data_IF_217735650445
#
_entry.id   IF_217735650445
#
_cell.length_a   1.000
_cell.length_b   1.000
_cell.length_c   1.000
_cell.angle_alpha   90.00
_cell.angle_beta   90.00
_cell.angle_gamma   90.00
#
_symmetry.space_group_name_H-M   'P 1'
#
loop_
_entity.id
_entity.type
_entity.pdbx_description
1 polymer ?
#
# COMPACT_ATOMS: atom_id res chain seq x y z
N UNK A 1 -11.39 4.81 -12.12
CA UNK A 1 -10.69 4.26 -12.05
C UNK A 1 -10.10 2.89 -12.53
N UNK A 2 -10.93 1.88 -12.71
CA UNK A 2 -10.24 0.64 -13.34
C UNK A 2 -10.54 0.68 -14.44
N UNK A 3 -11.63 1.25 -14.99
CA UNK A 3 -11.57 1.50 -16.46
C UNK A 3 -10.96 2.01 -17.48
N UNK A 4 -10.49 3.29 -17.01
CA UNK A 4 -8.87 3.85 -17.51
C UNK A 4 -7.76 2.76 -17.51
N UNK A 5 -7.43 2.55 -16.61
CA UNK A 5 -6.38 1.73 -16.33
C UNK A 5 -6.61 0.57 -17.31
N UNK A 6 -8.12 -0.09 -17.40
CA UNK A 6 -7.61 -1.79 -18.17
C UNK A 6 -7.26 -1.06 -19.64
N UNK A 7 -7.62 0.27 -20.13
CA UNK A 7 -7.52 1.23 -21.49
C UNK A 7 -5.94 1.00 -21.82
N UNK A 8 -5.14 1.26 -20.69
CA UNK A 8 -3.55 1.89 -21.03
C UNK A 8 -2.36 0.35 -20.93
N UNK A 9 -3.32 -0.93 -20.87
CA UNK A 9 -2.35 -2.30 -20.60
C UNK A 9 -1.21 -1.93 -21.90
N UNK A 10 -0.01 -1.95 -21.26
CA UNK A 10 1.65 -2.25 -21.69
C UNK A 10 1.91 -3.60 -22.07
N UNK A 11 2.18 -4.07 -23.71
CA UNK A 11 2.77 -4.99 -23.75
C UNK A 11 4.01 -5.46 -22.88
N UNK A 12 4.02 -6.78 -22.59
CA UNK A 12 5.33 -7.23 -22.01
C UNK A 12 6.61 -7.31 -22.06
N UNK A 13 6.46 -6.42 -23.12
CA UNK A 13 7.95 -6.65 -24.10
C UNK A 13 9.16 -5.53 -23.75
N UNK A 14 8.25 -4.50 -22.98
CA UNK A 14 8.53 -3.04 -22.06
C UNK A 14 8.92 -3.23 -20.53
N UNK A 15 9.29 -4.41 -20.25
CA UNK A 15 9.66 -4.53 -18.80
C UNK A 15 10.53 -3.90 -18.12
N UNK A 16 11.27 -2.53 -18.55
CA UNK A 16 12.17 -2.02 -18.78
C UNK A 16 11.90 -0.78 -17.93
N UNK A 17 11.09 -0.56 -18.40
CA UNK A 17 10.37 0.68 -17.96
C UNK A 17 9.12 0.43 -16.06
N UNK A 18 8.92 -1.00 -16.36
CA UNK A 18 7.99 -1.21 -15.07
C UNK A 18 8.82 -1.60 -13.67
N UNK A 19 8.61 -1.02 -12.31
CA UNK A 19 9.04 -1.06 -10.83
C UNK A 19 8.10 -1.82 -10.39
N UNK A 20 8.34 -3.41 -10.61
CA UNK A 20 7.94 -5.00 -10.11
C UNK A 20 8.55 -5.28 -8.81
N UNK A 21 9.46 -3.89 -8.16
CA UNK A 21 10.37 -4.79 -7.56
C UNK A 21 9.89 -3.98 -6.01
N UNK A 22 8.65 -4.18 -5.80
CA UNK A 22 8.30 -3.30 -4.60
C UNK A 22 9.11 -4.07 -2.91
N UNK A 23 9.62 -5.13 -3.24
CA UNK A 23 9.69 -5.47 -1.86
C UNK A 23 11.42 -4.91 -1.45
N UNK A 24 12.26 -5.47 -3.16
CA UNK A 24 13.32 -4.10 -2.60
C UNK A 24 13.13 -2.34 -2.68
N UNK A 25 12.15 -2.17 -3.57
CA UNK A 25 12.10 -0.70 -3.01
C UNK A 25 11.27 0.14 -1.66
N UNK A 26 10.75 -0.93 -0.85
CA UNK A 26 10.10 -0.89 0.28
C UNK A 26 11.61 -0.96 1.54
N UNK A 27 12.11 -2.27 1.53
CA UNK A 27 12.98 -2.61 1.82
C UNK A 27 14.32 -1.62 2.09
N UNK A 28 14.78 -0.68 1.04
CA UNK A 28 15.73 0.48 0.58
C UNK A 28 14.88 1.57 1.54
N UNK A 29 13.39 1.48 1.09
CA UNK A 29 12.99 3.09 2.35
C UNK A 29 13.39 2.90 3.83
N UNK A 30 12.59 1.64 3.87
CA UNK A 30 12.72 0.98 5.55
C UNK A 30 14.28 1.26 6.28
N UNK A 31 15.13 0.65 5.44
CA UNK A 31 16.55 1.10 5.60
C UNK A 31 17.05 2.35 6.10
N UNK A 32 16.97 3.29 5.27
CA UNK A 32 16.72 4.66 4.96
C UNK A 32 16.46 5.67 6.03
N UNK A 33 15.12 5.33 6.74
CA UNK A 33 13.96 6.10 7.74
C UNK A 33 14.74 5.36 9.01
N UNK A 34 15.26 3.86 9.20
CA UNK A 34 16.06 3.41 10.28
C UNK A 34 17.44 4.35 10.49
N UNK A 35 18.13 4.11 9.50
CA UNK A 35 18.89 5.26 9.55
C UNK A 35 19.24 6.45 9.90
N UNK A 36 18.17 7.85 9.27
CA UNK A 36 18.12 8.54 9.66
C UNK A 36 17.56 8.75 11.09
N UNK A 37 16.75 7.62 11.96
CA UNK A 37 16.29 7.47 13.38
C UNK A 37 17.44 7.75 13.89
N UNK A 38 18.18 7.08 13.51
CA UNK A 38 19.65 6.74 14.36
C UNK A 38 20.44 7.68 14.05
N UNK A 39 20.83 8.41 13.01
CA UNK A 39 21.96 9.22 12.88
C UNK A 39 21.08 10.62 13.43
N UNK A 40 20.10 10.68 13.27
CA UNK A 40 19.58 12.33 13.30
C UNK A 40 19.10 12.31 14.85
N UNK A 41 18.80 11.35 15.65
CA UNK A 41 18.63 11.53 17.60
C UNK A 41 16.98 12.11 17.36
N UNK A 42 15.96 10.99 17.79
CA UNK A 42 14.64 11.84 17.70
C UNK A 42 14.00 12.43 18.92
N UNK A 43 14.21 13.54 18.35
CA UNK A 43 13.57 14.94 19.63
C UNK A 43 11.71 15.12 19.15
N UNK A 44 11.45 13.72 18.36
CA UNK A 44 9.93 13.42 18.21
C UNK A 44 9.52 12.35 18.88
N UNK A 45 8.66 12.70 19.85
CA UNK A 45 8.22 11.80 20.64
C UNK A 45 7.19 10.66 20.12
N UNK A 46 6.47 11.91 19.33
CA UNK A 46 5.34 10.40 18.25
C UNK A 46 5.76 9.45 17.41
N UNK A 47 6.93 9.83 16.76
CA UNK A 47 7.76 8.84 15.93
C UNK A 47 8.31 8.00 16.91
N UNK A 48 8.80 8.70 17.94
CA UNK A 48 9.91 7.37 18.38
C UNK A 48 9.03 6.20 19.09
N UNK A 49 7.82 6.76 19.58
CA UNK A 49 7.06 5.64 19.95
C UNK A 49 6.33 4.27 19.32
N UNK A 50 6.21 5.45 17.91
CA UNK A 50 5.26 4.92 17.07
C UNK A 50 6.09 3.87 15.95
N UNK A 51 7.65 4.41 15.88
CA UNK A 51 8.06 3.86 14.29
C UNK A 51 8.63 2.39 14.47
N UNK A 52 9.23 1.60 15.32
CA UNK A 52 9.09 0.46 15.50
C UNK A 52 8.10 -0.38 15.02
N UNK A 53 6.85 0.17 15.57
CA UNK A 53 5.27 -0.61 15.04
C UNK A 53 5.18 -0.65 13.51
N UNK A 54 5.33 0.37 12.86
CA UNK A 54 4.93 0.49 11.31
C UNK A 54 6.16 0.11 10.84
N UNK A 55 7.41 -0.19 11.24
CA UNK A 55 8.51 -1.20 10.53
C UNK A 55 8.23 -2.53 10.61
N UNK A 56 7.92 -2.83 11.54
CA UNK A 56 7.08 -4.57 11.76
C UNK A 56 6.04 -4.45 10.51
N UNK A 57 5.25 -3.93 10.75
CA UNK A 57 4.35 -4.38 9.37
C UNK A 57 4.86 -3.80 8.47
N UNK A 58 5.60 -2.71 7.89
CA UNK A 58 6.44 -2.71 6.53
C UNK A 58 7.41 -4.17 6.22
N UNK A 59 7.99 -4.87 7.51
CA UNK A 59 9.19 -5.71 6.58
C UNK A 59 8.14 -6.82 6.45
N UNK A 60 6.38 -7.04 7.49
CA UNK A 60 5.63 -7.99 6.89
C UNK A 60 5.37 -8.38 5.70
N UNK A 61 5.30 -6.80 5.32
CA UNK A 61 4.75 -6.30 3.90
C UNK A 61 5.85 -7.26 2.55
N UNK A 62 7.45 -6.84 3.49
CA UNK A 62 8.22 -6.92 2.28
C UNK A 62 8.28 -8.95 1.84
N UNK A 63 8.44 -9.34 3.63
CA UNK A 63 8.47 -10.44 3.02
C UNK A 63 6.76 -11.38 2.39
N UNK A 64 5.89 -10.42 2.69
CA UNK A 64 5.18 -11.20 2.12
C UNK A 64 4.99 -10.83 0.65
N UNK A 65 5.42 -9.80 -0.20
CA UNK A 65 5.77 -9.68 -1.94
C UNK A 65 7.12 -10.31 -1.94
N UNK A 66 8.10 -10.87 -1.48
CA UNK A 66 9.44 -11.60 -1.58
C UNK A 66 8.53 -12.87 -1.84
N UNK A 67 7.88 -13.76 -0.77
CA UNK A 67 7.22 -15.01 -1.07
C UNK A 67 6.35 -14.97 -2.03
N UNK A 68 6.04 -14.20 -2.10
CA UNK A 68 5.05 -14.41 -3.50
C UNK A 68 5.13 -13.97 -4.78
N UNK A 69 6.86 -13.41 -5.13
CA UNK A 69 7.12 -13.19 -6.03
C UNK A 69 8.69 -14.58 -6.47
N UNK A 70 8.67 -15.03 -5.16
CA UNK A 70 9.64 -16.22 -5.20
C UNK A 70 8.54 -17.60 -5.75
N UNK A 71 7.52 -17.58 -5.49
CA UNK A 71 6.23 -18.99 -5.64
C UNK A 71 5.94 -18.52 -7.23
N UNK A 72 4.98 -17.41 -7.66
CA UNK A 72 4.68 -17.29 -8.60
C UNK A 72 5.60 -16.13 -9.50
N UNK A 73 5.53 -16.90 -11.09
CA UNK A 73 6.05 -16.43 -11.62
C UNK A 73 5.60 -15.14 -12.34
N UNK A 74 5.93 -13.65 -12.66
CA UNK A 74 5.22 -12.60 -13.22
C UNK A 74 5.45 -12.47 -14.43
N UNK A 75 4.10 -13.83 -15.20
CA UNK A 75 4.03 -13.48 -17.00
C UNK A 75 2.82 -12.85 -16.94
N UNK A 76 1.82 -12.85 -16.20
CA UNK A 76 0.66 -11.71 -16.95
C UNK A 76 -0.32 -11.11 -15.97
N UNK A 77 0.70 -10.77 -14.79
CA UNK A 77 0.02 -9.56 -14.38
C UNK A 77 -0.44 -8.36 -15.09
N UNK A 78 -1.61 -7.26 -15.23
CA UNK A 78 -1.64 -6.54 -15.88
C UNK A 78 -0.86 -5.62 -15.62
N UNK A 79 0.05 -4.04 -16.38
CA UNK A 79 1.07 -3.56 -16.05
C UNK A 79 0.08 -2.31 -16.76
N UNK A 80 -0.46 -1.32 -15.65
CA UNK A 80 -0.95 -0.16 -16.27
C UNK A 80 -0.74 1.19 -16.03
N UNK A 81 -1.01 2.35 -16.59
CA UNK A 81 -0.59 3.59 -15.97
C UNK A 81 -1.54 4.14 -15.02
N UNK A 82 -0.53 3.94 -13.89
CA UNK A 82 -0.76 3.78 -12.11
C UNK A 82 -0.52 5.42 -11.46
N UNK A 83 -1.17 5.96 -10.74
CA UNK A 83 -0.54 6.80 -9.77
C UNK A 83 0.52 6.71 -8.68
N UNK A 84 1.20 7.55 -8.46
CA UNK A 84 2.35 7.23 -7.93
C UNK A 84 1.68 7.90 -6.56
N UNK A 85 1.40 8.47 -6.36
CA UNK A 85 0.27 8.53 -4.85
C UNK A 85 -1.17 8.48 -4.87
N UNK A 86 -1.79 8.57 -4.14
CA UNK A 86 -3.36 8.96 -4.10
C UNK A 86 -3.52 9.34 -2.41
N UNK A 87 -4.09 10.37 -2.48
CA UNK A 87 -4.32 11.45 -1.43
C UNK A 87 -5.94 12.01 -1.19
N UNK A 88 -6.29 11.69 -0.27
CA UNK A 88 -7.47 12.03 0.13
C UNK A 88 -7.22 13.09 0.94
N UNK A 89 -7.85 14.37 1.16
CA UNK A 89 -9.00 14.59 -0.16
C UNK A 89 -8.63 15.70 -1.35
N UNK A 90 -6.91 15.48 -1.78
CA UNK A 90 -6.53 16.04 -2.71
C UNK A 90 -6.06 15.37 -3.96
N UNK A 91 -6.80 14.18 -4.27
CA UNK A 91 -6.36 12.66 -4.97
C UNK A 91 -7.11 13.38 -6.40
N UNK A 92 -7.53 14.83 -6.71
CA UNK A 92 -7.93 15.77 -7.42
C UNK A 92 -6.63 16.21 -8.50
N UNK A 93 -6.16 16.78 -7.52
CA UNK A 93 -4.68 17.87 -7.89
C UNK A 93 -3.33 16.45 -8.42
N UNK A 94 -3.65 15.13 -7.80
CA UNK A 94 -2.62 14.36 -8.40
C UNK A 94 -2.77 13.67 -9.46
N UNK A 95 -4.29 13.70 -9.58
CA UNK A 95 -4.60 12.79 -11.09
C UNK A 95 -4.66 13.10 -12.14
N UNK A 96 -4.20 14.87 -12.20
CA UNK A 96 -4.30 15.65 -13.14
C UNK A 96 -2.70 15.75 -13.80
N UNK A 97 -1.89 15.30 -12.39
CA UNK A 97 -0.52 16.22 -12.84
C UNK A 97 0.31 15.31 -13.71
N UNK A 98 1.14 14.99 -14.30
CA UNK A 98 1.40 13.91 -15.52
C UNK A 98 3.16 13.48 -14.75
N UNK A 99 3.30 13.85 -13.57
CA UNK A 99 4.82 13.55 -12.86
C UNK A 99 4.15 12.84 -12.29
N UNK A 100 3.37 12.49 -11.35
CA UNK A 100 2.06 11.45 -10.61
C UNK A 100 2.05 10.48 -10.94
N UNK A 101 2.52 9.95 -12.69
CA UNK A 101 2.02 8.72 -13.24
C UNK A 101 3.41 8.01 -13.12
N UNK A 102 2.87 6.49 -12.98
CA UNK A 102 3.99 5.39 -13.12
C UNK A 102 3.34 4.25 -13.59
N UNK A 103 4.09 3.28 -14.37
CA UNK A 103 3.93 2.15 -15.11
C UNK A 103 3.99 1.10 -13.47
N UNK A 104 2.72 0.56 -13.28
CA UNK A 104 2.86 -0.41 -12.18
C UNK A 104 1.36 -1.53 -12.32
N UNK A 105 1.51 -2.55 -11.27
CA UNK A 105 0.37 -3.43 -11.12
C UNK A 105 -0.84 -2.74 -10.95
N UNK A 106 -1.97 -2.99 -11.99
CA UNK A 106 -3.01 -2.33 -11.58
C UNK A 106 -3.91 -2.58 -10.13
N UNK A 107 -3.34 -3.30 -9.50
CA UNK A 107 -4.10 -3.62 -8.12
C UNK A 107 -3.71 -2.62 -7.18
N UNK A 108 -2.68 -1.53 -8.12
CA UNK A 108 -1.92 -0.86 -6.88
C UNK A 108 -2.52 -0.20 -6.70
N UNK A 109 -3.06 0.96 -7.79
CA UNK A 109 -4.23 1.60 -7.47
C UNK A 109 -5.05 2.02 -7.07
N UNK A 110 -5.74 0.46 -6.68
CA UNK A 110 -7.45 0.33 -5.68
C UNK A 110 -6.91 0.25 -4.20
N UNK A 111 -5.66 -0.33 -3.90
CA UNK A 111 -5.38 -0.47 -2.92
C UNK A 111 -4.77 0.75 -2.11
N UNK A 112 -4.01 1.61 -2.64
CA UNK A 112 -3.67 3.29 -2.39
C UNK A 112 -5.06 3.58 -2.02
N UNK A 113 -6.04 4.11 -2.64
CA UNK A 113 -7.63 4.36 -2.84
C UNK A 113 -8.11 3.75 -1.22
N UNK A 114 -8.04 2.62 -1.16
CA UNK A 114 -9.15 1.94 -0.21
C UNK A 114 -7.91 2.25 1.27
N UNK A 115 -7.02 2.68 0.76
CA UNK A 115 -6.19 3.35 2.20
C UNK A 115 -6.56 4.65 2.58
N UNK A 116 -6.42 5.32 1.19
CA UNK A 116 -6.57 7.18 1.53
C UNK A 116 -7.98 7.28 1.65
N UNK A 117 -9.04 6.31 1.64
CA UNK A 117 -10.06 6.43 2.19
C UNK A 117 -10.41 5.90 3.09
N UNK A 118 -10.09 4.79 3.43
CA UNK A 118 -10.39 4.29 5.38
C UNK A 118 -9.61 5.30 6.30
N UNK A 119 -8.33 6.06 6.35
CA UNK A 119 -7.78 7.08 6.60
C UNK A 119 -8.40 8.57 6.77
N UNK A 120 -8.86 8.94 5.94
CA UNK A 120 -9.74 9.60 5.29
C UNK A 120 -11.28 10.08 5.53
N UNK A 121 -12.07 8.95 5.89
CA UNK A 121 -13.18 8.73 6.41
C UNK A 121 -13.49 8.21 7.67
N UNK A 122 -14.53 8.13 8.46
CA UNK A 122 -15.15 8.05 9.86
C UNK A 122 -16.07 6.44 9.54
N UNK A 123 -16.04 6.43 7.82
CA UNK A 123 -17.08 4.73 7.83
C UNK A 123 -16.21 4.70 7.15
N UNK A 124 -15.96 3.16 8.09
CA UNK A 124 -14.76 1.88 7.16
C UNK A 124 -15.60 1.11 6.85
N UNK A 125 -17.23 0.92 7.13
CA UNK A 125 -17.82 -0.20 6.46
C UNK A 125 -17.91 0.50 4.84
N UNK A 126 -17.87 1.65 4.55
CA UNK A 126 -18.09 2.12 2.86
C UNK A 126 -17.02 1.67 2.56
N UNK A 127 -15.43 2.00 2.67
CA UNK A 127 -14.29 1.08 1.90
C UNK A 127 -14.43 -0.18 2.41
N UNK A 128 -14.94 -1.19 3.09
CA UNK A 128 -15.04 -2.93 2.99
C UNK A 128 -16.06 -3.13 1.93
N UNK A 129 -17.24 -2.08 1.17
CA UNK A 129 -17.96 -2.52 0.30
C UNK A 129 -17.22 -1.99 -0.65
N UNK A 130 -16.81 -1.36 -0.64
CA UNK A 130 -16.00 -0.42 -2.18
C UNK A 130 -14.71 -1.77 -2.45
N UNK A 131 -14.12 -2.58 -1.81
CA UNK A 131 -13.36 -3.63 -1.86
C UNK A 131 -14.00 -4.84 -2.35
N UNK A 132 -15.28 -4.94 -1.82
CA UNK A 132 -15.87 -6.53 -2.03
C UNK A 132 -16.48 -6.34 -3.32
N UNK A 133 -17.06 -4.60 -3.98
CA UNK A 133 -17.26 -4.22 -5.25
C UNK A 133 -15.98 -4.72 -6.20
N UNK A 134 -14.80 -3.87 -6.20
CA UNK A 134 -13.95 -4.63 -6.71
C UNK A 134 -13.62 -5.80 -7.01
N UNK A 135 -13.67 -6.40 -6.00
CA UNK A 135 -13.57 -8.25 -6.08
C UNK A 135 -14.30 -8.57 -6.94
N UNK A 136 -15.56 -8.31 -6.71
CA UNK A 136 -17.06 -9.00 -7.62
C UNK A 136 -16.48 -8.84 -9.31
N UNK A 137 -16.01 -7.65 -9.94
CA UNK A 137 -15.58 -6.88 -11.07
C UNK A 137 -14.89 -7.85 -11.03
N UNK A 138 -13.41 -8.29 -10.70
CA UNK A 138 -12.21 -8.06 -11.31
C UNK A 138 -12.08 -9.63 -10.89
N UNK A 139 -12.02 -10.56 -11.86
CA UNK A 139 -11.18 -12.02 -11.64
C UNK A 139 -9.55 -11.64 -11.63
N UNK A 140 -9.12 -11.42 -10.09
CA UNK A 140 -7.89 -11.83 -9.26
C UNK A 140 -6.91 -13.06 -9.52
N UNK A 141 -5.87 -13.18 -10.43
CA UNK A 141 -5.10 -14.30 -10.49
C UNK A 141 -4.40 -14.37 -9.02
N UNK A 142 -4.07 -15.20 -8.89
CA UNK A 142 -3.06 -15.34 -6.73
C UNK A 142 -2.11 -14.58 -6.80
N UNK A 143 -1.42 -14.50 -7.97
CA UNK A 143 -0.43 -13.38 -7.84
C UNK A 143 -0.99 -11.95 -7.86
N UNK A 144 -1.36 -11.56 -8.47
CA UNK A 144 -2.44 -10.14 -8.27
C UNK A 144 -3.06 -10.06 -6.67
N UNK A 145 -3.93 -10.76 -6.44
CA UNK A 145 -4.75 -10.52 -4.67
C UNK A 145 -3.54 -10.99 -3.60
N UNK A 146 -2.17 -11.57 -3.92
CA UNK A 146 -1.06 -11.40 -3.41
C UNK A 146 -0.81 -10.11 -3.00
N UNK A 147 -0.52 -9.65 -4.26
CA UNK A 147 0.23 -8.52 -4.48
C UNK A 147 -0.78 -7.22 -3.70
N UNK A 148 -2.16 -7.26 -3.87
CA UNK A 148 -3.19 -6.07 -3.52
C UNK A 148 -2.99 -6.61 -2.34
N UNK A 149 -2.98 -7.64 -1.48
CA UNK A 149 -3.27 -7.80 -0.19
C UNK A 149 -1.75 -7.15 0.35
N UNK A 150 -0.47 -7.54 0.01
CA UNK A 150 0.76 -6.69 0.62
C UNK A 150 1.39 -5.49 0.51
N UNK A 151 0.16 -4.77 -0.56
CA UNK A 151 0.09 -3.25 -0.96
C UNK A 151 -0.83 -2.81 0.14
N UNK A 152 -2.15 -3.07 0.46
CA UNK A 152 -2.96 -2.79 2.18
C UNK A 152 -2.15 -3.17 2.69
N UNK A 153 -1.09 -3.86 3.19
CA UNK A 153 -0.49 -4.22 4.35
C UNK A 153 0.63 -3.20 4.82
N UNK A 154 1.59 -3.06 3.16
CA UNK A 154 2.24 -1.15 3.47
C UNK A 154 2.16 -0.31 4.03
N UNK A 155 2.51 0.13 4.86
CA UNK A 155 2.23 1.30 6.04
C UNK A 155 2.43 2.95 5.37
N UNK A 156 1.95 2.70 3.70
CA UNK A 156 2.23 3.96 2.90
C UNK A 156 1.73 5.63 3.47
N UNK A 157 0.38 5.15 4.20
CA UNK A 157 -0.41 6.36 4.60
C UNK A 157 0.77 6.95 6.30
N UNK A 158 1.41 6.01 6.74
CA UNK A 158 2.24 6.57 7.93
C UNK A 158 3.41 6.76 7.58
N UNK A 159 4.06 6.17 6.51
CA UNK A 159 5.62 6.54 6.17
C UNK A 159 5.91 8.03 5.00
N UNK A 160 4.34 8.34 4.31
CA UNK A 160 4.43 9.44 3.53
C UNK A 160 4.40 10.61 4.58
N UNK A 161 3.84 10.55 5.24
CA UNK A 161 3.46 11.80 6.55
C UNK A 161 4.96 11.60 7.91
N UNK A 162 5.75 10.42 7.45
CA UNK A 162 6.91 10.76 8.04
C UNK A 162 8.25 11.15 7.68
N UNK A 163 7.80 11.03 6.20
CA UNK A 163 8.78 11.69 5.75
C UNK A 163 8.27 13.39 4.92
N UNK A 164 7.27 13.68 5.27
CA UNK A 164 7.08 15.06 5.80
C UNK A 164 7.68 15.96 6.28
N UNK A 165 6.78 15.03 7.88
CA UNK A 165 7.80 15.28 8.86
C UNK A 165 9.34 15.55 9.12
N UNK A 166 9.70 14.83 8.60
CA UNK A 166 11.54 14.71 8.68
C UNK A 166 12.03 15.77 7.64
N UNK A 167 11.06 16.46 6.90
CA UNK A 167 11.42 17.21 5.37
C UNK A 167 10.98 18.60 6.24
N UNK A 168 10.08 18.91 7.62
CA UNK A 168 9.65 19.54 7.95
C UNK A 168 8.73 20.12 7.58
N UNK A 169 8.01 19.49 6.55
CA UNK A 169 6.66 20.49 5.90
C UNK A 169 5.67 20.28 6.43
N UNK A 170 5.40 19.00 7.68
CA UNK A 170 4.20 18.48 8.86
C UNK A 170 5.09 18.95 9.95
N UNK A 171 4.16 18.83 10.85
CA UNK A 171 4.23 18.88 12.31
C UNK A 171 4.22 16.90 12.51
N UNK A 172 4.82 16.36 13.55
CA UNK A 172 4.67 14.79 14.06
C UNK A 172 2.82 14.54 14.92
N UNK A 173 2.43 15.36 15.00
CA UNK A 173 1.04 15.55 15.60
C UNK A 173 0.09 14.88 14.61
N UNK A 174 0.36 14.90 13.20
CA UNK A 174 -0.40 14.62 12.17
C UNK A 174 -0.62 12.89 12.11
N UNK A 175 0.59 12.26 13.21
CA UNK A 175 0.55 11.02 13.07
C UNK A 175 -0.57 10.22 14.04
N UNK A 176 -0.68 11.28 15.10
CA UNK A 176 -1.23 10.92 15.74
C UNK A 176 -2.96 10.05 15.65
N UNK A 177 -3.53 11.00 14.86
CA UNK A 177 -4.64 10.44 13.85
C UNK A 177 -4.57 8.78 13.87
N UNK A 178 -3.55 8.60 12.84
CA UNK A 178 -2.71 7.37 12.07
C UNK A 178 -3.22 6.61 12.82
N UNK A 179 -1.91 6.74 13.91
CA UNK A 179 -2.01 5.93 15.56
C UNK A 179 -3.26 5.51 15.81
N UNK A 180 -4.21 6.63 16.18
CA UNK A 180 -5.11 6.00 16.66
C UNK A 180 -5.83 4.81 16.15
N UNK A 181 -5.99 4.95 14.39
CA UNK A 181 -6.87 4.09 13.90
C UNK A 181 -6.06 2.81 13.84
N UNK A 182 -4.91 2.64 13.75
CA UNK A 182 -3.96 1.46 13.53
C UNK A 182 -4.70 -0.23 14.31
N UNK A 183 -5.30 -0.33 15.17
CA UNK A 183 -6.36 -1.41 15.53
C UNK A 183 -7.05 -1.12 14.51
N UNK A 184 -8.11 -0.61 13.92
CA UNK A 184 -9.22 -0.73 13.81
C UNK A 184 -8.75 -0.88 11.73
N UNK A 185 -7.47 -0.51 11.63
CA UNK A 185 -6.80 -0.85 10.43
C UNK A 185 -6.34 -2.27 10.20
N UNK A 186 -6.16 -2.43 11.41
CA UNK A 186 -5.40 -4.27 11.43
C UNK A 186 -7.00 -5.14 11.10
N UNK A 187 -8.21 -4.92 12.04
CA UNK A 187 -9.06 -5.18 11.46
C UNK A 187 -9.85 -5.50 10.15
N UNK A 188 -9.61 -3.93 9.41
CA UNK A 188 -10.11 -3.85 8.19
C UNK A 188 -8.90 -4.92 7.19
N UNK A 189 -8.15 -4.92 7.93
CA UNK A 189 -6.53 -5.88 7.14
C UNK A 189 -7.23 -7.33 7.31
N UNK A 190 -7.78 -7.96 8.67
CA UNK A 190 -8.23 -9.08 8.44
C UNK A 190 -9.66 -9.42 8.01
N UNK A 191 -10.32 -8.10 7.70
CA UNK A 191 -11.85 -8.37 6.77
C UNK A 191 -11.05 -8.48 5.25
N UNK A 192 -10.39 -7.84 4.74
CA UNK A 192 -10.08 -7.75 3.60
C UNK A 192 -9.39 -8.70 3.22
N UNK A 193 -8.47 -9.69 4.12
CA UNK A 193 -7.84 -10.89 3.82
C UNK A 193 -9.11 -11.67 3.68
N UNK A 194 -9.76 -12.12 4.48
CA UNK A 194 -11.04 -12.73 4.29
C UNK A 194 -11.55 -12.82 3.10
N UNK A 195 -12.30 -11.17 2.73
CA UNK A 195 -12.73 -11.06 1.22
C UNK A 195 -12.14 -11.28 0.28
N UNK A 196 -10.43 -11.26 0.46
CA UNK A 196 -9.61 -11.83 -0.71
C UNK A 196 -9.77 -13.37 -0.96
N UNK A 197 -9.62 -13.51 0.07
CA UNK A 197 -9.28 -15.24 -0.20
C UNK A 197 -10.65 -16.06 -0.11
N UNK A 198 -11.85 -15.43 -0.71
CA UNK A 198 -12.91 -16.52 -1.26
C UNK A 198 -13.03 -15.97 -2.88
N UNK A 199 -12.07 -14.97 -3.18
CA UNK A 199 -11.86 -15.25 -4.90
C UNK A 199 -10.54 -16.04 -5.40
N UNK A 200 -9.43 -15.52 -4.71
CA UNK A 200 -8.09 -16.28 -4.69
C UNK A 200 -7.26 -16.83 -3.35
N UNK A 201 -6.80 -17.95 -3.28
CA UNK A 201 -6.14 -18.63 -2.03
C UNK A 201 -4.91 -18.05 -1.81
N UNK A 202 -4.58 -16.77 -1.32
CA UNK A 202 -3.63 -15.60 -1.00
C UNK A 202 -3.31 -16.24 0.32
N UNK A 203 -2.01 -16.36 1.31
CA UNK A 203 -0.80 -16.81 1.70
C UNK A 203 -1.46 -15.96 3.38
N UNK A 204 -1.60 -16.76 4.37
CA UNK A 204 -1.98 -16.19 5.46
C UNK A 204 -1.10 -15.67 6.26
N UNK A 205 -1.10 -14.50 7.29
CA UNK A 205 -0.67 -13.74 7.88
C UNK A 205 -1.00 -14.22 9.25
N UNK A 206 -0.08 -15.07 10.29
CA UNK A 206 -0.33 -15.88 11.18
C UNK A 206 -0.86 -14.91 12.30
N UNK A 207 0.10 -13.97 12.67
CA UNK A 207 -0.50 -13.30 13.49
C UNK A 207 -1.29 -12.12 13.40
N UNK A 208 -1.88 -11.90 11.89
CA UNK A 208 -3.30 -11.19 11.89
C UNK A 208 -4.27 -12.40 12.00
N UNK A 209 -3.90 -13.24 11.17
CA UNK A 209 -5.78 -13.93 11.16
C UNK A 209 -5.87 -15.06 12.13
N UNK A 210 -5.41 -14.98 13.38
CA UNK A 210 -5.55 -15.78 14.36
C UNK A 210 -6.89 -15.72 14.97
#
# INVERSE_FOLDING_TARGET
IVSVASKLRLNNKNSKIYRNNWGNLWMQKIDYFEYQIRELGLDKPVIKDSFSYYVGLAENAISYVNNTSFKYQVLDAPIVLSHRRVFYPNYKLNFMNPLSFIFDLEVRDVAEYLKAMFFGTEDTEEVLEDLKCYLKIRNLSVYEASMFFARLLYPSYYFDVYEEVMNKDRNEEDLVDIIKKCNSYEDFLKEAYLEISKYAPIEKIDWLIN
#
